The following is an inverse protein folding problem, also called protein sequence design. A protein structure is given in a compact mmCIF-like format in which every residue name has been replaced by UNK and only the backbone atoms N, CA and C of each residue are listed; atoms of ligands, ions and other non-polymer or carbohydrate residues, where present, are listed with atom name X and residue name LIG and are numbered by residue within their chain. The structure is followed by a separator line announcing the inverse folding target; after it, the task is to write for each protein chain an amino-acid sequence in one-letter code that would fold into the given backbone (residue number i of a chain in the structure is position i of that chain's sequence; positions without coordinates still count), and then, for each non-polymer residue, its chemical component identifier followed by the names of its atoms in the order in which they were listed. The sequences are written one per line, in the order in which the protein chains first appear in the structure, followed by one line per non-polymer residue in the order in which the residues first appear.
data_IF_468530312202
#
_entry.id   IF_468530312202
#
_cell.length_a   1.000
_cell.length_b   1.000
_cell.length_c   1.000
_cell.angle_alpha   90.00
_cell.angle_beta   90.00
_cell.angle_gamma   90.00
#
_symmetry.space_group_name_H-M   'P 1'
#
loop_
_entity.id
_entity.type
_entity.pdbx_description
1 polymer ?
#
# COMPACT_ATOMS: atom_id res chain seq x y z
N UNK A 1 -32.78 -71.86 37.96
CA UNK A 1 -32.48 -70.61 38.14
C UNK A 1 -33.32 -70.46 39.43
N UNK A 2 -33.03 -69.33 40.33
CA UNK A 2 -33.72 -68.88 41.84
C UNK A 2 -34.70 -67.51 40.80
N UNK A 3 -36.10 -67.29 41.27
CA UNK A 3 -36.31 -66.09 40.51
C UNK A 3 -35.36 -64.93 40.74
N UNK A 4 -34.67 -64.94 41.75
CA UNK A 4 -33.78 -63.41 42.32
C UNK A 4 -32.87 -63.41 40.95
N UNK A 5 -31.97 -64.67 40.66
CA UNK A 5 -30.87 -64.77 39.58
C UNK A 5 -31.58 -64.62 38.25
N UNK A 6 -32.54 -64.70 37.96
CA UNK A 6 -33.68 -64.48 36.99
C UNK A 6 -33.76 -62.39 36.85
N UNK A 7 -33.87 -62.35 37.42
CA UNK A 7 -34.41 -60.84 37.77
C UNK A 7 -33.34 -59.95 37.64
N UNK A 8 -32.13 -60.50 38.83
CA UNK A 8 -30.84 -59.47 38.11
C UNK A 8 -29.88 -59.92 36.84
N UNK A 9 -29.89 -61.02 36.10
CA UNK A 9 -29.63 -61.43 34.66
C UNK A 9 -30.31 -60.10 34.00
N UNK A 10 -31.47 -60.17 33.95
CA UNK A 10 -32.46 -59.02 33.51
C UNK A 10 -32.30 -57.54 33.39
N UNK A 11 -31.82 -57.78 34.51
CA UNK A 11 -31.96 -56.02 35.21
C UNK A 11 -29.78 -55.74 34.54
N UNK A 12 -29.38 -56.70 34.83
CA UNK A 12 -27.95 -56.77 33.53
C UNK A 12 -28.03 -56.39 32.29
N UNK A 13 -28.52 -57.40 31.55
CA UNK A 13 -28.95 -57.18 30.24
C UNK A 13 -29.34 -56.01 29.98
N UNK A 14 -30.52 -55.43 30.54
CA UNK A 14 -31.38 -54.22 30.40
C UNK A 14 -30.14 -52.82 30.32
N UNK A 15 -28.92 -53.17 31.38
CA UNK A 15 -27.88 -52.37 31.86
C UNK A 15 -27.07 -52.29 30.74
N UNK A 16 -26.76 -53.02 29.69
CA UNK A 16 -25.88 -53.81 28.67
C UNK A 16 -26.62 -53.08 27.59
N UNK A 17 -27.58 -52.82 27.02
CA UNK A 17 -28.51 -52.56 26.29
C UNK A 17 -28.64 -51.04 26.59
N UNK A 18 -28.62 -50.25 27.52
CA UNK A 18 -28.82 -49.16 27.51
C UNK A 18 -27.77 -48.70 27.59
N UNK A 19 -26.59 -49.20 27.57
CA UNK A 19 -24.73 -49.06 27.11
C UNK A 19 -24.54 -49.09 26.35
N UNK A 20 -25.34 -49.98 25.37
CA UNK A 20 -24.73 -50.13 23.94
C UNK A 20 -25.73 -49.09 23.04
N UNK A 21 -26.79 -48.82 23.53
CA UNK A 21 -27.73 -47.96 23.03
C UNK A 21 -27.19 -46.27 23.34
N UNK A 22 -26.81 -45.96 23.88
CA UNK A 22 -25.89 -44.71 24.56
C UNK A 22 -24.24 -44.93 23.92
N UNK A 23 -23.60 -45.71 23.63
CA UNK A 23 -22.22 -46.32 23.01
C UNK A 23 -22.87 -45.68 21.04
N UNK A 24 -23.78 -46.34 20.79
CA UNK A 24 -24.16 -46.62 19.08
C UNK A 24 -25.38 -45.60 19.06
N UNK A 25 -25.86 -44.48 19.99
CA UNK A 25 -26.50 -43.06 19.41
C UNK A 25 -25.77 -42.66 19.24
N UNK A 26 -25.36 -42.32 17.57
CA UNK A 26 -24.80 -41.30 16.81
C UNK A 26 -25.89 -40.38 17.21
N UNK A 27 -24.73 -39.28 18.51
CA UNK A 27 -25.61 -38.10 18.79
C UNK A 27 -25.02 -37.17 17.41
N UNK A 28 -25.98 -36.68 16.46
CA UNK A 28 -25.83 -35.98 15.61
C UNK A 28 -25.49 -34.58 16.24
N UNK A 29 -24.11 -34.31 16.51
CA UNK A 29 -23.60 -33.51 17.08
C UNK A 29 -23.38 -32.61 15.66
N UNK A 30 -24.91 -31.71 15.44
CA UNK A 30 -25.05 -30.72 15.20
C UNK A 30 -24.59 -29.55 16.50
N UNK A 31 -23.45 -29.87 16.83
CA UNK A 31 -22.57 -29.09 17.28
C UNK A 31 -22.77 -27.80 16.30
N UNK A 32 -23.66 -26.96 16.70
CA UNK A 32 -22.95 -25.31 16.63
C UNK A 32 -21.63 -24.99 17.16
N UNK A 33 -20.79 -25.64 17.86
CA UNK A 33 -19.75 -24.98 18.90
C UNK A 33 -18.22 -25.75 17.46
N UNK A 34 -18.82 -26.10 16.49
CA UNK A 34 -17.58 -27.02 15.64
C UNK A 34 -17.18 -25.82 15.20
N UNK A 35 -18.22 -24.46 14.47
CA UNK A 35 -17.34 -23.74 13.80
C UNK A 35 -16.97 -22.51 14.23
N UNK A 36 -17.32 -22.16 15.31
CA UNK A 36 -16.90 -21.20 16.37
C UNK A 36 -15.34 -21.57 17.18
N UNK A 37 -14.88 -22.24 17.25
CA UNK A 37 -13.89 -23.23 17.82
C UNK A 37 -12.38 -22.73 17.58
N UNK A 38 -12.39 -21.94 16.08
CA UNK A 38 -11.00 -21.67 15.39
C UNK A 38 -11.84 -20.25 14.67
N UNK A 39 -12.57 -19.57 14.94
CA UNK A 39 -12.99 -18.30 14.35
C UNK A 39 -12.11 -17.58 14.27
N UNK A 40 -10.93 -17.40 14.81
CA UNK A 40 -9.79 -16.51 15.35
C UNK A 40 -8.64 -16.77 14.27
N UNK A 41 -8.78 -18.19 13.87
CA UNK A 41 -7.44 -18.88 13.01
C UNK A 41 -6.94 -18.09 11.27
N UNK A 42 -6.72 -17.35 11.35
CA UNK A 42 -6.75 -16.33 10.53
C UNK A 42 -5.57 -16.27 10.36
N UNK A 43 -4.31 -16.31 10.82
CA UNK A 43 -3.15 -15.81 10.50
C UNK A 43 -2.25 -16.86 9.60
N UNK A 44 -1.46 -16.44 8.78
CA UNK A 44 -1.02 -17.72 8.09
C UNK A 44 0.70 -17.20 8.43
N UNK A 45 1.07 -18.69 8.96
CA UNK A 45 2.88 -19.11 8.93
C UNK A 45 3.55 -19.12 8.43
N UNK A 46 3.32 -19.41 7.30
CA UNK A 46 4.54 -19.04 5.65
C UNK A 46 3.83 -18.27 5.01
N UNK A 47 4.42 -17.09 5.55
CA UNK A 47 3.85 -16.06 4.11
C UNK A 47 4.39 -16.27 2.92
N UNK A 48 5.91 -16.30 3.39
CA UNK A 48 6.71 -16.97 1.58
C UNK A 48 5.78 -17.04 0.44
N UNK A 49 5.29 -18.11 0.45
CA UNK A 49 4.23 -19.17 0.10
C UNK A 49 3.16 -18.26 -0.90
N UNK A 50 2.74 -17.29 -0.04
CA UNK A 50 1.83 -16.52 -0.87
C UNK A 50 2.07 -15.83 -2.19
N UNK A 51 1.37 -16.48 -3.04
CA UNK A 51 1.70 -16.05 -4.72
C UNK A 51 0.85 -15.14 -4.63
N UNK A 52 -0.53 -14.91 -4.31
CA UNK A 52 -1.77 -13.91 -4.53
C UNK A 52 -2.46 -13.21 -3.73
N UNK A 53 -2.85 -11.81 -3.71
CA UNK A 53 -4.44 -12.09 -2.86
C UNK A 53 -4.62 -10.46 -3.61
N UNK A 54 -6.07 -10.91 -3.04
CA UNK A 54 -7.37 -10.23 -3.78
C UNK A 54 -8.01 -9.22 -2.76
N UNK A 55 -8.27 -8.03 -2.81
CA UNK A 55 -8.91 -6.67 -1.99
C UNK A 55 -10.46 -6.63 -2.83
N UNK A 56 -11.32 -6.54 -2.28
CA UNK A 56 -12.16 -6.14 -3.02
C UNK A 56 -13.29 -5.15 -1.62
N UNK A 57 -13.47 -4.53 -2.27
CA UNK A 57 -14.85 -3.60 -1.25
C UNK A 57 -16.07 -3.71 -1.83
N UNK A 58 -16.81 -2.76 -1.26
CA UNK A 58 -18.60 -2.77 -1.94
C UNK A 58 -18.39 -1.79 -2.82
N UNK A 59 -17.64 -0.89 -3.11
CA UNK A 59 -17.32 -0.33 -4.11
C UNK A 59 -16.67 -0.99 -5.38
N UNK A 60 -16.79 -0.53 -6.55
CA UNK A 60 -16.11 -1.76 -7.62
C UNK A 60 -14.76 -1.38 -7.80
N UNK A 61 -14.41 -0.91 -7.09
CA UNK A 61 -12.62 -1.45 -6.67
C UNK A 61 -12.17 -2.85 -6.18
N UNK A 62 -11.14 -3.19 -6.92
CA UNK A 62 -10.44 -4.67 -6.65
C UNK A 62 -9.22 -4.37 -7.34
N UNK A 63 -8.35 -4.66 -6.36
CA UNK A 63 -6.60 -4.94 -5.76
C UNK A 63 -6.58 -6.45 -5.78
N UNK A 64 -6.45 -7.15 -7.23
CA UNK A 64 -5.40 -7.85 -7.25
C UNK A 64 -3.35 -8.25 -7.80
N UNK A 65 -3.20 -8.68 -6.40
CA UNK A 65 -1.88 -8.77 -6.25
C UNK A 65 -1.07 -9.50 -6.59
N UNK A 66 -0.13 -10.27 -7.54
CA UNK A 66 -0.07 -11.28 -7.78
C UNK A 66 1.72 -10.87 -7.72
N UNK A 67 2.57 -12.48 -7.28
CA UNK A 67 3.48 -12.58 -6.99
C UNK A 67 4.58 -12.67 -8.41
N UNK A 68 5.87 -12.01 -9.12
CA UNK A 68 6.28 -12.34 -9.77
C UNK A 68 8.05 -12.49 -9.75
N UNK A 69 8.51 -13.31 -10.76
CA UNK A 69 10.52 -13.36 -10.37
C UNK A 69 10.91 -12.00 -10.41
N UNK A 70 10.02 -10.73 -10.60
CA UNK A 70 10.47 -8.71 -10.66
C UNK A 70 9.58 -8.24 -9.30
N UNK A 71 9.34 -8.89 -8.13
CA UNK A 71 8.54 -8.54 -7.30
C UNK A 71 6.96 -8.89 -7.12
N UNK A 72 5.82 -7.86 -6.95
CA UNK A 72 4.38 -8.17 -6.86
C UNK A 72 4.29 -6.97 -7.79
N UNK A 73 2.87 -7.22 -8.44
CA UNK A 73 2.57 -6.54 -9.65
C UNK A 73 0.74 -6.08 -9.58
N UNK A 74 0.09 -5.04 -9.44
CA UNK A 74 -1.19 -4.67 -8.99
C UNK A 74 -1.89 -5.07 -10.86
N UNK A 75 -2.86 -5.60 -10.31
CA UNK A 75 -3.95 -5.78 -11.53
C UNK A 75 -3.50 -5.85 -12.90
N UNK A 76 -2.56 -6.84 -12.85
CA UNK A 76 -1.59 -7.47 -13.86
C UNK A 76 -0.82 -6.43 -14.73
N UNK A 77 -0.96 -5.40 -14.54
CA UNK A 77 -0.67 -3.98 -14.89
C UNK A 77 0.52 -3.31 -14.05
N UNK A 78 0.51 -3.00 -13.09
CA UNK A 78 1.77 -1.99 -12.78
C UNK A 78 2.38 -2.33 -11.77
N UNK A 79 3.43 -2.82 -11.60
CA UNK A 79 4.80 -2.82 -9.89
C UNK A 79 3.98 -1.94 -9.24
N UNK A 80 3.99 -3.12 -8.09
CA UNK A 80 3.14 -2.50 -6.42
C UNK A 80 4.38 -2.03 -5.43
N UNK A 81 4.05 -1.40 -4.63
CA UNK A 81 4.48 -0.73 -3.37
C UNK A 81 4.99 -2.34 -2.83
N UNK A 82 6.53 -2.50 -3.05
CA UNK A 82 6.98 -3.83 -1.93
C UNK A 82 6.77 -3.86 -0.33
N UNK A 83 6.80 -2.27 0.20
CA UNK A 83 6.50 -2.17 1.42
C UNK A 83 4.65 -2.55 1.76
N UNK A 84 4.04 -1.49 1.07
CA UNK A 84 2.91 -1.66 1.26
C UNK A 84 2.33 -3.60 1.26
N UNK A 85 2.67 -4.54 0.14
CA UNK A 85 2.65 -6.06 0.23
C UNK A 85 3.46 -6.71 1.27
N UNK A 86 4.68 -6.35 1.75
CA UNK A 86 5.26 -6.68 2.96
C UNK A 86 4.45 -6.93 3.98
N UNK A 87 3.91 -5.18 3.93
CA UNK A 87 2.98 -5.06 5.36
C UNK A 87 2.05 -6.14 5.49
N UNK A 88 1.09 -6.23 4.52
CA UNK A 88 -0.24 -7.41 4.73
C UNK A 88 0.65 -8.13 4.84
N UNK A 89 1.40 -8.71 4.27
CA UNK A 89 1.80 -10.32 4.46
C UNK A 89 2.81 -10.24 5.82
N UNK A 90 3.15 -9.32 6.89
CA UNK A 90 3.24 -9.04 8.12
C UNK A 90 2.19 -9.32 8.85
N UNK A 91 1.05 -8.40 8.58
CA UNK A 91 0.08 -8.47 9.38
C UNK A 91 -0.60 -10.01 9.21
N UNK A 92 -1.09 -10.25 8.13
CA UNK A 92 -0.99 -12.00 7.89
C UNK A 92 -0.48 -12.99 9.03
N UNK A 93 0.86 -12.92 8.43
CA UNK A 93 1.47 -13.80 9.52
C UNK A 93 1.73 -13.32 11.28
N UNK A 94 1.76 -12.07 11.74
CA UNK A 94 1.26 -11.93 12.84
C UNK A 94 0.08 -11.87 14.09
N UNK A 95 -0.89 -11.18 12.71
CA UNK A 95 -1.95 -10.85 13.68
C UNK A 95 -2.38 -12.26 14.37
N UNK A 96 -2.89 -11.78 15.79
CA UNK A 96 -4.03 -12.43 16.77
C UNK A 96 -5.14 -12.66 17.29
N UNK A 97 -5.86 -13.15 17.89
CA UNK A 97 -6.97 -13.15 18.29
C UNK A 97 -6.70 -11.92 19.83
N UNK A 98 -7.31 -10.72 19.41
CA UNK A 98 -7.42 -10.10 20.91
C UNK A 98 -8.46 -9.96 21.44
N UNK A 99 -9.49 -10.11 20.99
CA UNK A 99 -11.15 -10.34 21.94
C UNK A 99 -12.18 -10.71 21.22
N UNK A 100 -13.56 -11.53 21.50
CA UNK A 100 -14.78 -11.41 21.08
C UNK A 100 -15.45 -9.92 21.30
N UNK A 101 -16.42 -10.03 20.64
CA UNK A 101 -17.34 -8.86 20.88
C UNK A 101 -18.23 -9.50 21.69
N UNK A 102 -18.75 -8.29 22.67
CA UNK A 102 -19.75 -8.43 23.79
C UNK A 102 -21.18 -9.02 22.97
N UNK A 103 -22.30 -9.81 23.40
CA UNK A 103 -23.48 -10.34 22.71
C UNK A 103 -24.23 -9.10 22.02
N UNK A 104 -24.02 -8.10 22.99
CA UNK A 104 -24.80 -6.79 22.55
C UNK A 104 -24.01 -5.69 21.34
N UNK A 105 -22.86 -6.14 21.31
CA UNK A 105 -22.27 -5.12 20.18
C UNK A 105 -22.12 -5.90 18.88
N UNK A 106 -22.17 -7.53 18.65
CA UNK A 106 -22.17 -8.35 17.84
C UNK A 106 -22.94 -7.88 16.72
N UNK A 107 -23.99 -7.48 16.43
CA UNK A 107 -25.15 -7.26 15.35
C UNK A 107 -24.58 -6.19 15.15
N UNK A 108 -24.19 -4.97 15.84
CA UNK A 108 -23.60 -3.94 15.53
C UNK A 108 -22.39 -4.18 14.47
N UNK A 109 -21.32 -4.79 14.88
CA UNK A 109 -19.87 -5.68 14.32
C UNK A 109 -20.59 -5.94 13.28
N UNK A 110 -21.43 -6.85 13.01
CA UNK A 110 -21.59 -7.42 11.62
C UNK A 110 -21.94 -6.60 10.80
N UNK A 111 -22.85 -5.45 11.15
CA UNK A 111 -23.66 -4.34 10.05
C UNK A 111 -22.77 -3.86 9.28
N UNK A 112 -21.73 -2.86 10.63
CA UNK A 112 -20.29 -2.30 9.86
C UNK A 112 -19.63 -2.85 8.97
N UNK A 113 -19.69 -4.20 9.37
CA UNK A 113 -18.76 -5.20 8.45
C UNK A 113 -19.21 -5.01 7.40
N UNK A 114 -20.21 -5.42 7.27
CA UNK A 114 -21.48 -5.52 5.68
C UNK A 114 -21.02 -4.42 5.16
N UNK A 115 -21.54 -2.89 6.38
CA UNK A 115 -21.26 -1.95 5.09
C UNK A 115 -20.16 -1.51 4.24
N UNK A 116 -18.68 -1.93 5.38
CA UNK A 116 -17.57 -0.68 4.97
C UNK A 116 -16.75 -1.91 5.29
N UNK A 117 -16.58 -2.98 5.18
CA UNK A 117 -15.92 -4.28 5.03
C UNK A 117 -15.08 -4.60 3.79
N UNK A 118 -14.15 -5.14 3.72
CA UNK A 118 -13.51 -5.52 2.56
C UNK A 118 -13.08 -7.04 2.61
N UNK A 119 -13.24 -7.69 1.45
CA UNK A 119 -13.40 -8.99 1.42
C UNK A 119 -11.79 -9.33 0.86
N UNK A 120 -10.53 -9.70 1.88
CA UNK A 120 -9.35 -10.21 1.20
C UNK A 120 -9.47 -11.62 1.37
N UNK A 121 -9.18 -12.51 -0.47
CA UNK A 121 -8.72 -13.36 -0.77
C UNK A 121 -6.96 -14.45 -0.53
N UNK A 122 -6.07 -14.72 -0.27
CA UNK A 122 -5.02 -15.06 -0.08
C UNK A 122 -4.71 -16.31 -0.55
N UNK A 123 -3.94 -16.24 -1.48
CA UNK A 123 -3.65 -17.88 -2.52
C UNK A 123 -2.20 -18.20 -2.65
N UNK A 124 -1.95 -19.34 -2.17
CA UNK A 124 -0.22 -20.24 -2.09
C UNK A 124 -0.60 -20.78 -3.48
N UNK A 125 0.32 -20.52 -4.33
CA UNK A 125 -0.18 -20.90 -5.74
C UNK A 125 -1.37 -20.95 -6.10
N UNK A 126 -2.46 -21.98 -6.55
CA UNK A 126 -3.74 -21.91 -7.25
C UNK A 126 -4.30 -22.36 -5.57
N UNK A 127 -4.12 -22.55 -5.22
CA UNK A 127 -4.92 -23.03 -3.70
C UNK A 127 -5.40 -21.36 -2.49
N UNK A 128 -6.48 -21.41 -2.40
CA UNK A 128 -7.21 -20.80 -1.41
C UNK A 128 -7.16 -20.82 -0.06
N UNK A 129 -6.19 -20.34 0.39
CA UNK A 129 -5.84 -20.45 1.77
C UNK A 129 -6.11 -19.19 3.01
N UNK A 130 -6.76 -18.41 2.47
CA UNK A 130 -7.35 -17.62 3.71
C UNK A 130 -8.48 -16.62 2.82
N UNK A 131 -9.70 -16.76 3.23
CA UNK A 131 -10.89 -15.76 2.41
C UNK A 131 -11.64 -15.34 4.49
N UNK A 132 -11.57 -13.71 4.11
CA UNK A 132 -11.48 -13.17 5.44
C UNK A 132 -12.07 -11.74 5.10
N UNK A 133 -13.33 -11.47 5.84
CA UNK A 133 -14.16 -10.23 5.68
C UNK A 133 -13.42 -9.13 6.87
N UNK A 134 -12.39 -8.49 6.44
CA UNK A 134 -11.74 -7.09 7.12
C UNK A 134 -12.84 -5.72 7.35
N UNK A 135 -13.12 -5.78 8.71
CA UNK A 135 -14.16 -4.55 9.05
C UNK A 135 -13.28 -3.73 9.77
N UNK A 136 -13.99 -2.93 10.20
CA UNK A 136 -14.01 -1.66 10.98
C UNK A 136 -13.07 -1.47 12.08
N UNK A 137 -12.16 -0.42 12.88
CA UNK A 137 -11.70 -0.70 13.86
C UNK A 137 -12.80 -0.90 14.93
N UNK A 138 -11.68 -1.24 15.96
CA UNK A 138 -12.84 -1.14 17.56
C UNK A 138 -12.00 0.09 17.84
N UNK A 139 -13.61 0.58 18.60
CA UNK A 139 -13.62 2.15 19.39
C UNK A 139 -12.02 2.47 19.72
N UNK A 140 -11.21 1.79 20.47
CA UNK A 140 -9.68 2.09 21.01
C UNK A 140 -9.34 1.86 20.39
N UNK A 141 -9.33 2.13 18.66
CA UNK A 141 -8.07 1.70 17.87
C UNK A 141 -7.06 0.90 17.92
N UNK A 142 -7.22 -0.09 18.66
CA UNK A 142 -6.10 -1.04 19.46
C UNK A 142 -6.27 -1.95 18.60
N UNK A 143 -7.01 -2.55 17.47
CA UNK A 143 -7.87 -4.06 16.77
C UNK A 143 -8.72 -3.55 15.77
N UNK A 144 -8.84 -4.52 15.18
CA UNK A 144 -10.11 -4.55 13.35
C UNK A 144 -10.90 -5.82 14.02
N UNK A 145 -12.37 -5.82 13.44
CA UNK A 145 -13.22 -6.87 13.75
C UNK A 145 -12.89 -7.38 12.47
N UNK A 146 -12.51 -8.62 12.37
CA UNK A 146 -12.65 -9.46 11.33
C UNK A 146 -13.20 -10.61 11.40
N UNK A 147 -13.44 -11.37 10.23
CA UNK A 147 -14.36 -13.05 9.78
C UNK A 147 -14.10 -13.60 9.14
N UNK A 148 -13.27 -14.82 9.02
CA UNK A 148 -13.89 -15.94 8.15
C UNK A 148 -14.67 -15.82 7.23
N UNK A 149 -14.48 -16.33 6.19
CA UNK A 149 -16.08 -15.90 5.15
C UNK A 149 -16.97 -16.79 5.75
N UNK A 150 -18.26 -17.30 5.60
CA UNK A 150 -19.12 -17.75 5.90
C UNK A 150 -19.39 -17.90 7.63
N UNK A 151 -18.22 -17.98 8.56
CA UNK A 151 -18.27 -17.84 9.71
C UNK A 151 -19.46 -16.70 10.74
N UNK A 152 -19.99 -17.11 11.39
CA UNK A 152 -21.39 -16.32 12.05
C UNK A 152 -20.15 -15.51 13.06
N UNK A 153 -19.21 -15.51 13.64
CA UNK A 153 -18.63 -14.89 15.00
C UNK A 153 -17.42 -13.55 14.46
N UNK A 154 -17.59 -12.41 14.37
CA UNK A 154 -16.93 -11.71 14.47
C UNK A 154 -15.30 -11.80 15.23
N UNK A 155 -14.57 -11.31 14.89
CA UNK A 155 -13.29 -11.14 15.63
C UNK A 155 -12.33 -9.84 16.37
N UNK A 156 -11.92 -9.62 17.24
CA UNK A 156 -10.88 -8.21 17.09
C UNK A 156 -9.80 -8.83 16.69
N UNK A 157 -8.78 -8.63 15.77
CA UNK A 157 -7.75 -9.39 15.29
C UNK A 157 -6.69 -7.93 15.80
N UNK A 158 -5.38 -8.46 15.94
CA UNK A 158 -4.12 -7.26 16.58
C UNK A 158 -3.07 -7.70 15.99
N UNK A 159 -1.76 -6.68 15.60
CA UNK A 159 -0.92 -7.39 15.83
C UNK A 159 -0.22 -6.63 16.75
N UNK A 160 0.48 -7.82 18.06
CA UNK A 160 0.68 -7.48 19.44
C UNK A 160 2.04 -6.44 19.87
N UNK A 161 2.68 -6.83 18.76
CA UNK A 161 3.70 -5.57 18.84
C UNK A 161 3.42 -4.02 18.34
N UNK A 162 2.20 -3.69 18.20
CA UNK A 162 1.78 -3.16 17.52
C UNK A 162 0.42 -2.00 18.54
N UNK A 163 0.41 -0.60 18.97
CA UNK A 163 -1.29 -0.30 19.13
C UNK A 163 -1.99 0.43 17.81
N UNK A 164 -2.37 -0.02 17.07
CA UNK A 164 -3.04 0.13 15.56
C UNK A 164 -3.77 -0.73 15.48
N UNK A 165 -4.76 -0.18 14.45
CA UNK A 165 -5.93 -1.53 13.65
C UNK A 165 -5.61 -1.44 12.37
N UNK A 166 -5.87 -2.53 11.64
CA UNK A 166 -5.10 -3.32 10.84
C UNK A 166 -5.54 -2.84 9.52
N UNK A 167 -7.17 -2.40 9.16
CA UNK A 167 -7.97 -2.24 8.13
C UNK A 167 -7.21 -1.37 7.21
N UNK A 168 -6.26 -1.03 7.89
CA UNK A 168 -5.37 0.86 7.19
C UNK A 168 -5.08 0.02 5.61
N UNK A 169 -4.30 -1.24 6.32
CA UNK A 169 -3.23 -1.55 5.39
C UNK A 169 -3.51 -2.74 4.04
N UNK A 170 -5.53 -2.44 4.28
CA UNK A 170 -5.91 -3.82 2.88
C UNK A 170 -6.66 -2.59 2.10
N UNK A 171 -6.32 -2.28 1.26
CA UNK A 171 -7.38 -1.32 0.24
C UNK A 171 -7.02 -1.87 -1.08
N UNK A 172 -8.54 -1.59 -1.37
CA UNK A 172 -8.85 -2.08 -2.60
C UNK A 172 -8.51 -1.20 -4.19
N UNK A 173 -8.29 0.30 -3.78
CA UNK A 173 -7.63 0.73 -4.50
C UNK A 173 -6.46 0.87 -5.13
N UNK A 174 -6.41 0.34 -6.78
CA UNK A 174 -5.22 -0.04 -7.19
C UNK A 174 -3.86 0.80 -7.30
N UNK A 175 -4.52 2.42 -7.18
CA UNK A 175 -3.65 3.32 -7.22
C UNK A 175 -2.86 3.77 -6.06
N UNK A 176 -2.94 3.33 -4.90
CA UNK A 176 -2.45 2.60 -4.05
C UNK A 176 -1.28 1.88 -3.80
N UNK A 177 -1.65 1.11 -4.53
CA UNK A 177 -0.64 -0.14 -4.68
C UNK A 177 0.50 0.49 -5.85
N UNK A 178 0.41 1.24 -6.48
CA UNK A 178 1.51 1.85 -7.42
C UNK A 178 2.58 1.91 -6.66
N UNK A 179 3.86 1.24 -7.39
CA UNK A 179 5.36 1.65 -7.47
C UNK A 179 5.29 3.24 -7.67
N UNK A 180 5.86 4.15 -6.41
CA UNK A 180 5.79 5.63 -6.44
C UNK A 180 7.17 6.29 -7.03
N UNK A 181 8.11 5.09 -7.24
CA UNK A 181 9.50 5.62 -7.79
C UNK A 181 9.60 6.43 -9.04
N UNK A 182 10.42 7.72 -9.53
CA UNK A 182 10.28 8.21 -10.77
C UNK A 182 11.12 7.73 -11.59
N UNK A 183 12.47 7.90 -10.97
CA UNK A 183 13.51 7.68 -12.27
C UNK A 183 14.10 5.88 -11.86
N UNK A 184 14.42 5.85 -10.21
CA UNK A 184 15.03 4.48 -10.51
C UNK A 184 16.31 4.38 -10.99
N UNK A 185 17.02 4.94 -11.27
CA UNK A 185 18.13 4.17 -11.75
C UNK A 185 18.94 5.07 -10.23
N UNK A 186 20.44 3.81 -10.33
CA UNK A 186 21.94 4.33 -9.45
C UNK A 186 22.33 5.62 -9.99
N UNK A 187 22.79 6.29 -9.04
CA UNK A 187 23.61 7.68 -8.92
C UNK A 187 24.84 7.43 -10.22
N UNK A 188 25.64 6.01 -10.00
CA UNK A 188 26.29 5.48 -10.85
C UNK A 188 26.09 5.49 -12.18
N UNK A 189 24.89 5.24 -12.57
CA UNK A 189 24.12 4.51 -13.88
C UNK A 189 23.97 6.26 -15.28
N UNK A 190 24.08 7.39 -13.88
CA UNK A 190 23.36 8.87 -14.41
C UNK A 190 24.83 9.60 -15.76
N UNK A 191 24.63 9.68 -16.44
CA UNK A 191 25.64 10.62 -17.58
C UNK A 191 25.23 12.26 -16.92
N UNK A 192 24.39 12.16 -17.29
CA UNK A 192 24.00 14.06 -16.85
C UNK A 192 22.32 14.12 -15.98
N UNK A 193 22.43 15.19 -15.80
CA UNK A 193 21.78 15.54 -15.11
C UNK A 193 21.17 17.11 -15.71
N UNK A 194 19.82 17.80 -15.68
CA UNK A 194 19.53 18.82 -16.10
C UNK A 194 18.15 19.29 -15.75
N UNK A 195 18.45 20.41 -15.21
CA UNK A 195 16.94 21.23 -14.00
C UNK A 195 16.71 22.50 -14.85
N UNK A 196 15.59 22.85 -15.63
CA UNK A 196 15.13 23.69 -15.87
C UNK A 196 14.05 24.61 -15.55
N UNK A 197 14.24 25.87 -15.26
CA UNK A 197 12.93 26.36 -14.52
C UNK A 197 12.79 27.30 -15.68
N UNK A 198 11.48 26.92 -16.38
CA UNK A 198 11.28 27.69 -17.26
C UNK A 198 10.75 29.25 -16.67
N UNK A 199 10.66 29.94 -15.50
CA UNK A 199 10.02 31.20 -15.11
C UNK A 199 11.63 32.05 -14.16
N UNK A 200 12.92 31.60 -14.55
CA UNK A 200 13.85 31.73 -13.90
C UNK A 200 14.80 30.85 -14.61
N UNK A 201 14.84 30.81 -15.71
CA UNK A 201 15.92 30.10 -16.63
C UNK A 201 16.98 30.05 -16.27
N UNK A 202 17.77 31.54 -15.33
CA UNK A 202 19.29 31.46 -15.06
C UNK A 202 19.29 30.85 -13.45
N UNK A 203 18.37 30.08 -12.92
CA UNK A 203 18.84 29.55 -11.51
C UNK A 203 18.32 27.80 -12.19
N UNK A 204 18.42 27.45 -13.44
CA UNK A 204 18.80 26.33 -14.03
C UNK A 204 19.82 25.65 -13.86
N UNK A 205 20.58 24.46 -14.17
CA UNK A 205 22.25 23.79 -13.81
C UNK A 205 21.65 22.65 -14.76
N UNK A 206 22.83 21.99 -14.88
CA UNK A 206 23.17 20.77 -15.91
C UNK A 206 24.59 19.87 -14.89
N UNK A 207 24.55 18.75 -14.52
CA UNK A 207 25.79 17.76 -13.92
C UNK A 207 25.51 17.15 -14.98
N UNK A 208 27.19 16.83 -15.16
CA UNK A 208 27.43 15.67 -16.26
C UNK A 208 28.69 14.92 -15.15
N UNK A 209 28.63 13.48 -15.30
CA UNK A 209 29.48 12.58 -15.01
C UNK A 209 29.77 11.92 -16.07
N UNK A 210 31.34 11.31 -15.64
CA UNK A 210 32.21 10.38 -17.01
C UNK A 210 31.90 9.08 -15.92
N UNK A 211 32.34 8.14 -16.94
CA UNK A 211 31.94 6.74 -16.40
C UNK A 211 32.66 6.45 -15.04
N UNK A 212 33.64 7.36 -15.00
CA UNK A 212 35.04 7.05 -13.65
C UNK A 212 34.38 7.89 -12.48
N UNK A 213 33.21 8.00 -12.82
CA UNK A 213 32.34 9.13 -11.84
C UNK A 213 32.62 10.65 -11.18
N UNK A 214 33.60 11.31 -12.09
CA UNK A 214 34.01 12.71 -11.93
C UNK A 214 32.86 13.31 -12.12
N UNK A 215 32.51 14.35 -11.46
CA UNK A 215 31.11 15.27 -11.72
C UNK A 215 31.97 16.81 -12.22
N UNK A 216 30.73 17.52 -13.44
CA UNK A 216 31.24 18.61 -13.89
C UNK A 216 30.03 19.65 -13.64
N UNK A 217 29.88 20.90 -13.22
CA UNK A 217 28.51 21.58 -12.81
C UNK A 217 28.65 22.73 -13.71
N UNK A 218 27.63 22.82 -14.31
CA UNK A 218 27.30 24.16 -15.41
C UNK A 218 26.08 24.69 -14.98
N UNK A 219 25.86 25.74 -15.08
CA UNK A 219 24.35 26.95 -15.50
C UNK A 219 23.83 26.53 -16.83
N UNK A 220 23.14 27.25 -16.49
CA UNK A 220 21.98 27.49 -17.69
C UNK A 220 22.67 27.38 -19.31
N UNK A 221 23.58 28.86 -18.98
CA UNK A 221 24.49 29.07 -20.36
C UNK A 221 25.50 28.05 -20.62
N UNK A 222 25.65 27.15 -19.99
CA UNK A 222 26.37 25.91 -20.18
C UNK A 222 28.09 26.60 -19.80
N UNK A 223 28.71 27.56 -19.10
CA UNK A 223 29.31 27.66 -18.33
C UNK A 223 29.45 27.00 -16.74
N UNK A 224 30.94 26.53 -16.74
CA UNK A 224 31.50 25.60 -15.87
C UNK A 224 31.16 26.43 -14.32
N UNK A 225 30.77 25.88 -13.63
CA UNK A 225 30.09 26.40 -12.16
C UNK A 225 31.86 25.80 -11.60
N UNK A 226 32.81 26.72 -11.42
CA UNK A 226 33.90 26.22 -10.65
C UNK A 226 34.70 27.12 -9.84
N UNK A 227 35.26 27.26 -8.16
CA UNK A 227 34.63 25.78 -7.78
C UNK A 227 33.61 25.07 -7.19
N UNK A 228 33.15 24.07 -7.50
CA UNK A 228 31.95 23.90 -6.74
C UNK A 228 31.96 22.14 -5.65
N UNK A 229 30.90 22.46 -5.32
CA UNK A 229 30.46 21.46 -4.18
C UNK A 229 30.41 19.98 -4.33
N UNK A 230 31.02 19.62 -4.41
CA UNK A 230 30.93 17.98 -5.01
C UNK A 230 30.10 16.69 -3.87
N UNK A 231 30.05 17.23 -2.69
CA UNK A 231 29.32 16.48 -1.84
C UNK A 231 28.00 16.93 -1.96
N UNK A 232 27.45 18.08 -2.03
CA UNK A 232 26.19 18.31 -2.41
C UNK A 232 25.87 17.99 -3.78
N UNK A 233 26.55 17.69 -4.65
CA UNK A 233 26.22 17.50 -6.30
C UNK A 233 26.34 16.07 -5.93
N UNK A 234 26.98 15.13 -5.40
CA UNK A 234 26.65 13.69 -5.16
C UNK A 234 25.51 13.40 -4.49
N UNK A 235 25.27 13.90 -3.25
CA UNK A 235 24.28 14.01 -2.44
C UNK A 235 22.56 14.44 -2.90
N UNK A 236 22.35 15.42 -4.20
CA UNK A 236 21.41 15.53 -5.29
C UNK A 236 21.41 14.29 -5.85
N UNK A 237 22.13 13.88 -6.93
CA UNK A 237 22.35 12.11 -7.51
C UNK A 237 22.04 11.25 -6.89
N UNK A 238 22.41 10.68 -5.81
CA UNK A 238 21.84 9.98 -4.76
C UNK A 238 20.48 9.94 -4.57
N UNK A 239 19.69 11.33 -3.85
CA UNK A 239 18.90 11.48 -3.83
C UNK A 239 17.08 11.62 -5.33
N UNK A 240 18.11 11.10 -6.45
CA UNK A 240 17.36 10.86 -7.75
C UNK A 240 17.29 9.58 -7.73
N UNK A 241 17.71 8.44 -7.29
CA UNK A 241 17.48 6.91 -7.07
C UNK A 241 15.97 6.63 -6.63
N UNK A 242 15.65 7.55 -5.29
CA UNK A 242 15.01 7.15 -4.35
C UNK A 242 13.44 8.53 -4.35
N UNK A 243 13.69 8.95 -5.31
CA UNK A 243 13.17 10.46 -5.47
C UNK A 243 10.89 9.58 -5.43
N UNK A 244 10.51 10.05 -5.23
CA UNK A 244 8.85 9.03 -4.95
C UNK A 244 7.55 10.42 -5.33
N UNK A 245 6.75 10.33 -6.03
CA UNK A 245 5.34 11.30 -6.42
C UNK A 245 4.55 10.71 -4.80
N UNK A 246 3.95 12.12 -4.68
CA UNK A 246 2.73 11.80 -3.59
C UNK A 246 1.95 10.83 -3.85
N UNK A 247 1.00 11.23 -4.81
CA UNK A 247 -0.17 10.12 -5.60
C UNK A 247 -0.19 9.80 -7.01
N UNK A 248 -0.78 9.28 -7.53
CA UNK A 248 -1.01 8.97 -8.99
C UNK A 248 -2.88 9.62 -8.82
N UNK A 249 -2.25 10.63 -10.27
CA UNK A 249 -3.60 11.10 -10.83
C UNK A 249 -4.66 10.28 -11.46
N UNK A 250 -5.62 9.94 -11.23
CA UNK A 250 -6.66 8.72 -11.58
C UNK A 250 -7.82 9.28 -12.51
N UNK A 251 -8.21 8.39 -13.17
CA UNK A 251 -9.45 8.64 -14.03
C UNK A 251 -10.68 9.86 -13.30
N UNK A 252 -11.24 9.35 -11.97
CA UNK A 252 -12.05 10.01 -11.42
C UNK A 252 -11.31 11.44 -10.72
N UNK A 253 -10.13 11.83 -10.79
CA UNK A 253 -10.07 13.00 -10.34
C UNK A 253 -10.02 14.29 -11.59
N UNK A 254 -10.27 15.15 -11.05
CA UNK A 254 -10.64 16.35 -12.04
C UNK A 254 -9.42 17.05 -12.64
N UNK A 255 -8.25 16.75 -12.24
CA UNK A 255 -6.40 16.93 -12.54
C UNK A 255 -6.66 16.06 -13.92
N UNK A 256 -7.19 14.65 -14.01
CA UNK A 256 -7.04 14.15 -14.95
C UNK A 256 -7.78 14.18 -16.00
N UNK A 257 -8.80 14.80 -16.07
CA UNK A 257 -9.98 14.94 -17.11
C UNK A 257 -9.35 16.20 -18.02
N UNK A 258 -8.15 17.18 -17.04
CA UNK A 258 -7.38 18.43 -17.26
C UNK A 258 -6.42 18.39 -17.72
N UNK A 259 -5.72 16.40 -18.04
CA UNK A 259 -4.22 16.63 -18.39
C UNK A 259 -3.82 17.07 -19.62
N UNK A 260 -4.42 17.02 -20.81
CA UNK A 260 -4.21 18.13 -21.69
C UNK A 260 -3.65 19.12 -21.97
N UNK A 261 -5.09 19.85 -20.97
CA UNK A 261 -4.89 21.07 -21.06
C UNK A 261 -3.83 21.47 -19.58
N UNK A 262 -3.16 20.94 -18.74
CA UNK A 262 -2.32 20.84 -17.76
C UNK A 262 -0.64 20.74 -18.46
N UNK A 263 -0.57 19.79 -19.57
CA UNK A 263 0.73 19.16 -20.09
C UNK A 263 0.90 20.43 -21.38
N UNK A 264 0.13 21.30 -21.73
CA UNK A 264 0.16 22.05 -22.61
C UNK A 264 0.44 23.34 -22.23
N UNK A 265 0.54 23.74 -21.10
CA UNK A 265 1.04 24.89 -20.47
C UNK A 265 2.44 24.73 -20.08
N UNK A 266 2.87 26.39 -19.95
CA UNK A 266 4.18 26.10 -19.20
C UNK A 266 4.87 25.91 -17.66
N UNK A 267 5.08 24.27 -18.11
CA UNK A 267 5.98 23.88 -16.64
C UNK A 267 6.53 25.15 -16.17
N UNK A 268 6.67 24.49 -14.64
CA UNK A 268 7.19 25.08 -14.05
C UNK A 268 8.47 25.03 -13.79
N UNK A 269 8.67 24.10 -14.18
CA UNK A 269 10.43 22.82 -14.07
C UNK A 269 10.79 22.11 -14.32
N UNK A 270 11.46 21.49 -15.59
CA UNK A 270 11.44 20.50 -16.11
C UNK A 270 12.92 19.15 -15.53
N UNK A 271 12.74 18.05 -15.01
CA UNK A 271 14.05 17.66 -14.93
C UNK A 271 14.34 16.03 -15.80
N UNK A 272 15.36 16.45 -16.30
CA UNK A 272 15.96 15.18 -16.90
C UNK A 272 17.05 14.51 -16.95
N UNK A 273 17.03 13.34 -17.00
CA UNK A 273 18.22 12.28 -16.61
C UNK A 273 18.36 11.44 -17.95
N UNK A 274 19.83 11.57 -17.83
CA UNK A 274 20.03 10.99 -19.46
C UNK A 274 21.45 9.94 -18.60
N UNK A 275 21.06 8.31 -18.67
CA UNK A 275 21.68 7.27 -18.44
C UNK A 275 23.66 7.40 -19.23
N UNK A 276 24.05 6.40 -19.17
CA UNK A 276 25.22 6.24 -20.02
C UNK A 276 25.32 5.39 -21.29
N UNK A 277 23.63 4.80 -21.60
CA UNK A 277 23.40 4.48 -22.44
C UNK A 277 22.89 5.36 -23.36
N UNK A 278 22.45 6.47 -22.90
CA UNK A 278 22.02 7.63 -23.96
C UNK A 278 19.93 7.40 -23.73
N UNK A 279 19.49 6.36 -22.72
CA UNK A 279 18.21 6.86 -22.36
C UNK A 279 18.01 8.17 -21.38
N UNK A 280 17.28 9.00 -21.38
CA UNK A 280 16.65 9.69 -21.13
C UNK A 280 15.13 9.93 -20.82
N UNK A 281 14.87 10.18 -19.03
CA UNK A 281 13.55 10.40 -18.85
C UNK A 281 13.63 11.56 -18.26
N UNK A 282 12.00 12.15 -18.24
CA UNK A 282 11.94 13.41 -17.82
C UNK A 282 10.56 14.04 -16.85
N UNK A 283 10.91 14.67 -16.29
CA UNK A 283 9.83 15.21 -15.22
C UNK A 283 9.31 16.53 -15.78
N UNK A 284 7.94 16.62 -16.11
CA UNK A 284 7.86 18.15 -16.53
C UNK A 284 6.38 18.65 -14.71
N UNK A 285 7.01 19.67 -14.67
CA UNK A 285 5.84 20.02 -13.45
C UNK A 285 4.79 21.11 -13.80
N UNK A 286 3.97 21.36 -13.12
CA UNK A 286 2.71 22.27 -13.29
C UNK A 286 2.48 22.74 -12.29
N UNK A 287 1.47 23.48 -12.51
CA UNK A 287 1.14 24.24 -10.89
C UNK A 287 -0.02 23.38 -10.58
N UNK A 288 -0.32 23.15 -9.65
CA UNK A 288 -1.49 23.28 -8.59
C UNK A 288 -2.55 24.26 -8.52
N UNK A 289 -3.57 24.65 -9.09
CA UNK A 289 -4.34 25.38 -8.07
C UNK A 289 -4.31 25.62 -6.70
N UNK A 290 -4.34 26.75 -6.27
CA UNK A 290 -4.62 26.77 -4.49
C UNK A 290 -6.42 26.43 -4.30
N UNK A 291 -6.06 26.20 -2.87
CA UNK A 291 -7.76 26.19 -2.29
C UNK A 291 -8.01 27.28 -2.29
N UNK A 292 -9.70 27.40 -2.53
CA UNK A 292 -10.41 29.11 -2.72
C UNK A 292 -10.03 29.59 -1.44
N UNK A 293 -9.71 28.89 -0.26
CA UNK A 293 -9.01 30.20 0.84
C UNK A 293 -7.43 30.14 1.60
N UNK A 294 -6.82 30.04 0.32
CA UNK A 294 -5.57 30.15 0.37
C UNK A 294 -4.98 31.51 0.48
N UNK A 295 -4.58 32.10 1.08
CA UNK A 295 -3.87 33.32 1.55
C UNK A 295 -1.88 33.76 1.34
N UNK A 296 -1.52 34.11 1.17
CA UNK A 296 -0.44 34.72 0.88
C UNK A 296 -0.37 35.65 2.69
N UNK A 297 1.17 35.67 2.84
CA UNK A 297 1.72 36.57 4.06
C UNK A 297 1.04 37.67 3.97
N UNK A 298 0.77 38.01 3.07
CA UNK A 298 0.02 39.94 2.83
C UNK A 298 -1.22 39.63 2.73
N UNK A 299 -2.15 38.88 2.70
CA UNK A 299 -3.68 38.47 2.84
C UNK A 299 -4.23 38.61 1.58
N UNK A 300 -3.32 38.48 0.44
CA UNK A 300 -3.80 38.07 -1.12
C UNK A 300 -3.87 36.24 -1.15
N UNK A 301 -4.99 36.37 -2.01
CA UNK A 301 -5.36 35.18 -2.64
C UNK A 301 -4.30 34.28 -3.25
N UNK A 302 -4.44 33.26 -2.94
CA UNK A 302 -2.82 32.41 -3.88
C UNK A 302 -3.92 32.05 -4.90
N UNK A 303 -2.79 32.12 -5.90
CA UNK A 303 -3.18 31.28 -7.95
C UNK A 303 -2.76 30.18 -7.40
N UNK A 304 -2.00 29.25 -6.70
CA UNK A 304 -1.42 28.26 -7.04
C UNK A 304 -1.08 27.89 -5.58
N UNK A 305 -0.98 25.77 -5.30
CA UNK A 305 -0.50 25.47 -4.24
C UNK A 305 0.89 25.57 -4.36
N UNK A 306 1.65 25.91 -2.96
CA UNK A 306 3.01 26.37 -2.87
C UNK A 306 3.81 24.72 -2.31
N UNK A 307 3.01 23.55 -2.26
CA UNK A 307 3.52 22.50 -1.50
C UNK A 307 3.27 21.59 -2.54
N UNK A 308 2.68 22.09 -3.82
CA UNK A 308 2.45 20.40 -4.91
C UNK A 308 2.12 20.85 -6.27
N UNK A 309 2.60 20.18 -6.70
CA UNK A 309 2.89 20.30 -8.53
C UNK A 309 2.37 19.15 -9.11
N UNK A 310 1.04 19.56 -10.29
CA UNK A 310 1.30 18.10 -11.16
C UNK A 310 2.26 17.76 -11.68
N UNK A 311 2.91 16.37 -12.30
CA UNK A 311 3.69 16.21 -12.71
C UNK A 311 3.72 15.25 -14.09
N UNK A 312 3.92 15.18 -15.33
CA UNK A 312 4.18 13.96 -16.23
C UNK A 312 5.53 13.52 -16.32
N UNK A 313 5.64 12.58 -16.28
CA UNK A 313 6.72 11.99 -16.47
C UNK A 313 6.50 11.10 -17.73
N UNK A 314 7.74 11.08 -18.68
CA UNK A 314 8.24 10.33 -19.94
C UNK A 314 7.46 9.21 -20.30
N UNK A 315 7.64 8.04 -19.33
CA UNK A 315 6.87 6.91 -18.76
C UNK A 315 5.30 7.10 -19.27
N UNK A 316 4.55 8.35 -19.41
CA UNK A 316 3.20 8.69 -19.32
C UNK A 316 2.80 8.44 -18.19
N UNK A 317 2.95 8.40 -16.91
CA UNK A 317 2.61 8.59 -15.66
C UNK A 317 2.18 9.84 -15.68
N UNK A 318 0.94 10.28 -15.04
CA UNK A 318 0.85 11.69 -14.71
C UNK A 318 0.49 11.74 -13.19
N UNK A 319 0.87 12.53 -12.53
CA UNK A 319 1.10 11.99 -10.32
C UNK A 319 0.86 13.45 -10.16
N UNK A 320 0.79 13.39 -8.57
CA UNK A 320 1.20 14.75 -7.81
C UNK A 320 2.72 14.75 -7.19
N UNK A 321 3.05 16.09 -7.37
CA UNK A 321 4.29 16.00 -6.76
C UNK A 321 4.62 16.73 -5.34
N UNK A 322 5.37 16.71 -4.08
CA UNK A 322 5.18 17.67 -3.21
C UNK A 322 6.90 18.18 -3.01
N UNK A 323 6.34 19.63 -2.99
CA UNK A 323 7.78 20.47 -2.56
C UNK A 323 8.85 20.00 -1.36
N UNK A 324 8.12 19.69 -0.44
CA UNK A 324 8.43 19.08 0.67
C UNK A 324 9.38 17.42 0.32
N UNK A 325 9.00 16.15 -0.36
CA UNK A 325 9.63 15.25 -0.85
C UNK A 325 10.21 15.33 -1.99
N UNK A 326 10.40 16.22 -2.50
CA UNK A 326 11.65 17.05 -3.70
C UNK A 326 12.67 18.04 -2.99
N UNK A 327 12.66 18.60 -1.98
CA UNK A 327 13.49 19.20 -1.23
C UNK A 327 15.12 19.30 -1.39
N UNK A 328 15.63 17.68 -1.88
CA UNK A 328 16.91 17.65 -1.98
C UNK A 328 17.25 17.52 -3.60
N UNK A 329 16.38 18.07 -4.62
CA UNK A 329 15.95 17.90 -6.00
C UNK A 329 16.14 19.22 -6.38
N UNK A 330 14.90 19.78 -5.82
CA UNK A 330 14.55 21.57 -5.75
C UNK A 330 15.85 22.08 -5.63
N UNK A 331 16.74 22.42 -6.24
CA UNK A 331 18.23 23.31 -5.73
C UNK A 331 18.20 23.92 -7.10
N UNK A 332 18.29 25.39 -6.81
CA UNK A 332 19.23 26.01 -8.19
C UNK A 332 20.71 25.83 -8.33
N UNK A 333 21.31 26.95 -9.34
CA UNK A 333 22.76 26.20 -9.67
C UNK A 333 23.65 26.88 -8.17
N UNK A 334 22.85 28.13 -7.43
CA UNK A 334 23.68 28.34 -6.30
C UNK A 334 23.87 27.27 -5.27
N UNK A 335 23.18 26.24 -5.50
CA UNK A 335 23.46 25.54 -4.22
C UNK A 335 24.69 24.37 -4.52
N UNK A 336 25.24 24.56 -5.97
CA UNK A 336 26.97 23.86 -5.93
C UNK A 336 27.66 25.15 -5.69
N UNK A 337 27.61 25.97 -5.36
CA UNK A 337 28.96 26.66 -4.97
C UNK A 337 29.13 26.68 -3.98
N UNK A 338 30.66 26.70 -3.92
CA UNK A 338 31.22 26.69 -2.67
C UNK A 338 31.22 27.35 -1.10
#
# INVERSE_FOLDING_TARGET
MKKKQLINLIIFAVLIAGGIFLAFQDFDSSSTLGDDELAYDMAIEDTAAVTKFVITNREPDTAILERTSNGWIVNGKYPARQGSVNEVLRTLHEMELRNFPTEAARETVLRRMAGYGRTLQVYAGDELVRDIIIGTQQNDGLGTWMMKRNARTPVAMHVPSENAFLESRFFAREDLWRNRVIFGWDDLEIAEVKMDYQLVPQEGYRIVQTEDSKLSVFDDAGIAIEPFDAQHTRYLLESLRTLRYEGAIIETDLAYQKQDSIVNSIPVFELSLTNFEGETKTLSAFHVPAAPDEYDALGNPRKYDVDRFYAKISDGRFVLIQTFAFENVLKTREYFNL
#
